data_IF_315310801125
#
_entry.id   IF_315310801125
#
_cell.length_a   1.000
_cell.length_b   1.000
_cell.length_c   1.000
_cell.angle_alpha   90.00
_cell.angle_beta   90.00
_cell.angle_gamma   90.00
#
_symmetry.space_group_name_H-M   'P 1'
#
loop_
_entity.id
_entity.type
_entity.pdbx_description
1 polymer ?
#
# COMPACT_ATOMS: atom_id res chain seq x y z
N UNK A 1 14.77 -9.29 -11.96
CA UNK A 1 14.24 -9.86 -10.26
C UNK A 1 14.75 -7.99 -10.11
N UNK A 2 13.19 -7.97 -9.64
CA UNK A 2 12.99 -6.35 -9.10
C UNK A 2 14.02 -6.42 -7.62
N UNK A 3 14.35 -5.66 -7.71
CA UNK A 3 15.34 -4.71 -6.40
C UNK A 3 14.32 -4.39 -5.12
N UNK A 4 13.90 -5.23 -4.24
CA UNK A 4 12.99 -4.37 -3.75
C UNK A 4 13.06 -3.11 -2.67
N UNK A 5 11.93 -2.16 -2.61
CA UNK A 5 11.83 -1.45 -2.10
C UNK A 5 12.24 -1.37 -0.96
N UNK A 6 13.56 -0.27 -0.79
CA UNK A 6 13.89 -0.69 0.82
C UNK A 6 12.73 0.00 2.03
N UNK A 7 11.89 0.41 2.02
CA UNK A 7 10.76 0.85 3.05
C UNK A 7 9.25 -0.01 2.45
N UNK A 8 9.08 -1.05 3.71
CA UNK A 8 8.32 -2.38 3.26
C UNK A 8 6.85 -1.99 4.02
N UNK A 9 6.28 -0.80 3.79
CA UNK A 9 5.42 -0.34 4.58
C UNK A 9 4.08 -1.38 4.62
N UNK A 10 3.74 -2.21 4.05
CA UNK A 10 2.64 -3.57 4.39
C UNK A 10 3.34 -3.67 5.83
N UNK A 11 3.98 -3.81 5.78
CA UNK A 11 4.96 -4.89 6.96
C UNK A 11 4.21 -4.01 8.07
N UNK A 12 4.48 -2.47 8.55
CA UNK A 12 4.10 -1.81 9.40
C UNK A 12 3.19 -1.31 10.42
N UNK A 13 1.87 -2.34 9.52
CA UNK A 13 0.59 -2.62 10.21
C UNK A 13 1.04 -3.60 10.77
N UNK A 14 1.48 -5.19 10.36
CA UNK A 14 1.58 -6.28 11.16
C UNK A 14 2.23 -5.67 11.83
N UNK A 15 3.65 -5.16 12.00
CA UNK A 15 4.71 -4.90 13.28
C UNK A 15 4.22 -3.97 14.15
N UNK A 16 3.22 -2.54 14.05
CA UNK A 16 2.78 -1.86 15.14
C UNK A 16 1.64 -3.11 16.01
N UNK A 17 0.44 -3.94 15.48
CA UNK A 17 -0.74 -4.85 15.82
C UNK A 17 0.40 -6.11 16.43
N UNK A 18 1.35 -6.52 15.99
CA UNK A 18 2.57 -7.13 17.37
C UNK A 18 2.96 -6.24 18.20
N UNK A 19 3.30 -5.11 18.23
CA UNK A 19 4.08 -4.41 18.79
C UNK A 19 2.76 -4.18 20.27
N UNK A 20 1.56 -3.64 19.71
CA UNK A 20 0.55 -3.41 20.91
C UNK A 20 0.04 -4.78 21.62
N UNK A 21 0.18 -6.51 21.24
CA UNK A 21 0.46 -7.42 21.59
C UNK A 21 1.15 -7.53 22.47
N UNK A 22 2.34 -7.14 22.62
CA UNK A 22 3.51 -7.12 23.59
C UNK A 22 3.90 -5.97 23.96
N UNK A 23 3.38 -5.10 23.70
CA UNK A 23 3.41 -3.91 24.23
C UNK A 23 3.60 -3.91 26.75
N UNK A 24 2.44 -4.88 26.98
CA UNK A 24 2.08 -5.17 28.50
C UNK A 24 3.89 -5.81 28.94
N UNK A 25 4.18 -6.58 28.04
CA UNK A 25 5.84 -7.81 28.68
C UNK A 25 6.70 -6.04 28.35
N UNK A 26 6.39 -5.41 27.67
CA UNK A 26 7.50 -4.51 27.55
C UNK A 26 8.19 -3.38 28.40
N UNK A 27 6.65 -3.18 28.68
CA UNK A 27 6.32 -2.62 30.42
C UNK A 27 7.55 -3.63 31.57
N UNK A 28 6.80 -4.19 31.45
CA UNK A 28 7.10 -5.28 32.98
C UNK A 28 8.63 -5.02 32.50
N UNK A 29 9.42 -5.44 31.38
CA UNK A 29 11.15 -5.68 30.85
C UNK A 29 11.53 -4.21 31.36
N UNK A 30 10.89 -3.06 31.04
CA UNK A 30 11.62 -1.70 31.41
C UNK A 30 11.45 -1.56 32.82
N UNK A 31 10.50 -2.09 33.51
CA UNK A 31 10.19 -1.89 35.27
C UNK A 31 11.42 -2.58 35.98
N UNK A 32 11.72 -4.04 35.23
CA UNK A 32 12.35 -4.62 36.35
C UNK A 32 13.76 -4.09 35.39
N UNK A 33 14.11 -3.81 34.62
CA UNK A 33 15.33 -2.81 34.24
C UNK A 33 15.48 -1.63 35.35
N UNK A 34 14.72 -1.16 35.10
CA UNK A 34 14.80 0.15 36.17
C UNK A 34 15.04 -0.22 37.34
N UNK A 35 14.38 -1.27 37.65
CA UNK A 35 14.97 -1.52 39.36
C UNK A 35 16.07 -2.28 39.65
N UNK A 36 16.74 -2.74 38.75
CA UNK A 36 17.88 -3.32 38.57
C UNK A 36 18.24 -4.79 38.92
N UNK A 37 16.75 -5.39 38.60
CA UNK A 37 16.44 -6.82 38.40
C UNK A 37 17.36 -7.53 37.16
N UNK A 38 17.35 -6.51 36.33
CA UNK A 38 17.28 -7.26 34.71
C UNK A 38 18.80 -5.90 34.22
N UNK A 39 19.75 -6.47 33.65
CA UNK A 39 20.93 -5.43 32.64
C UNK A 39 19.93 -4.55 32.12
N UNK A 40 20.80 -3.19 32.30
CA UNK A 40 20.59 -2.00 31.53
C UNK A 40 21.14 -2.02 30.04
N UNK A 41 20.66 -2.11 29.00
CA UNK A 41 21.27 -2.05 27.92
C UNK A 41 22.22 -0.99 27.24
N UNK A 42 22.11 0.28 27.99
CA UNK A 42 22.25 1.35 27.85
C UNK A 42 22.38 1.66 25.98
N UNK A 43 21.49 1.52 25.32
CA UNK A 43 21.39 1.86 24.30
C UNK A 43 20.09 2.92 23.81
N UNK A 44 20.53 3.27 22.62
CA UNK A 44 19.60 4.86 22.22
C UNK A 44 17.82 3.87 21.80
N UNK A 45 17.75 2.52 21.50
CA UNK A 45 16.35 1.67 21.39
C UNK A 45 16.15 1.74 22.42
N UNK A 46 16.45 1.26 23.88
CA UNK A 46 16.29 1.15 25.19
C UNK A 46 15.53 1.83 25.45
N UNK A 47 16.49 3.18 25.05
CA UNK A 47 15.72 4.89 25.82
C UNK A 47 14.73 5.12 25.21
N UNK A 48 14.32 4.69 23.57
CA UNK A 48 13.25 5.50 22.73
C UNK A 48 12.21 3.93 23.83
N UNK A 49 12.39 3.19 24.09
CA UNK A 49 11.21 2.39 24.52
C UNK A 49 10.55 2.76 26.15
N UNK A 50 11.77 3.14 26.56
CA UNK A 50 12.07 3.69 27.83
C UNK A 50 11.05 4.69 28.17
N UNK A 51 11.12 5.69 27.00
CA UNK A 51 10.37 6.95 27.39
C UNK A 51 9.05 6.81 26.75
N UNK A 52 8.83 5.84 25.92
CA UNK A 52 7.69 5.43 25.46
C UNK A 52 6.87 4.75 26.24
N UNK A 53 7.60 4.04 27.52
CA UNK A 53 6.32 3.65 28.48
C UNK A 53 6.54 4.47 29.21
N UNK A 54 6.85 5.54 29.69
CA UNK A 54 5.94 6.50 30.23
C UNK A 54 5.23 7.62 29.56
N UNK A 55 4.63 7.72 28.48
CA UNK A 55 3.66 8.06 27.80
C UNK A 55 2.34 7.50 27.39
N UNK A 56 2.05 7.98 28.61
CA UNK A 56 0.69 7.25 28.99
C UNK A 56 -0.24 7.28 27.28
N UNK A 57 -0.46 8.18 26.65
CA UNK A 57 -0.73 8.24 25.24
C UNK A 57 -0.53 7.02 24.38
N UNK A 58 1.06 6.38 24.72
CA UNK A 58 1.25 5.93 23.42
C UNK A 58 0.43 4.86 22.64
N UNK A 59 -0.16 4.19 23.39
CA UNK A 59 -0.95 2.79 23.30
C UNK A 59 -2.44 3.74 22.09
N UNK A 60 -2.73 4.72 22.47
CA UNK A 60 -4.04 5.68 21.65
C UNK A 60 -3.44 5.78 20.80
N UNK A 61 -1.92 6.63 20.43
CA UNK A 61 -1.18 6.90 19.55
C UNK A 61 -1.03 5.80 18.14
N UNK A 62 -0.74 4.65 19.08
CA UNK A 62 -0.11 3.32 18.23
C UNK A 62 -1.96 2.64 17.87
N UNK A 63 -2.81 2.92 18.53
CA UNK A 63 -4.56 2.59 18.02
C UNK A 63 -4.82 3.22 17.01
N UNK A 64 -4.18 4.56 16.97
CA UNK A 64 -4.60 5.50 15.71
C UNK A 64 -4.26 5.44 14.44
N UNK A 65 -2.94 4.76 14.46
CA UNK A 65 -1.66 4.32 13.48
C UNK A 65 -2.49 3.44 12.38
N UNK A 66 -2.88 2.43 13.72
CA UNK A 66 -3.49 1.05 13.11
C UNK A 66 -5.28 1.18 12.19
N UNK A 67 -5.42 2.09 13.06
CA UNK A 67 -6.92 2.31 12.28
C UNK A 67 -6.48 2.75 10.84
N UNK A 68 -5.89 4.16 10.73
CA UNK A 68 -5.94 4.64 9.41
C UNK A 68 -4.34 4.11 8.35
N UNK A 69 -3.76 3.00 8.84
CA UNK A 69 -2.90 2.22 7.99
C UNK A 69 -3.78 0.62 7.15
N UNK A 70 -5.06 0.41 8.51
CA UNK A 70 -5.85 -0.49 8.16
C UNK A 70 -7.11 -0.13 7.29
N UNK A 71 -7.23 1.09 6.95
CA UNK A 71 -7.92 1.91 5.69
C UNK A 71 -7.59 2.09 4.81
N UNK A 72 -5.50 2.38 4.36
CA UNK A 72 -4.92 2.23 3.43
C UNK A 72 -4.55 1.54 3.17
N UNK A 73 -4.16 0.00 3.67
CA UNK A 73 -3.59 -1.11 3.04
C UNK A 73 -4.27 -2.04 2.30
N UNK A 74 -5.50 -1.97 2.42
CA UNK A 74 -6.58 -2.41 0.96
C UNK A 74 -6.16 -1.84 -0.12
N UNK A 75 -5.90 -1.03 -0.31
CA UNK A 75 -5.46 0.45 -1.06
C UNK A 75 -4.21 -0.18 -1.99
N UNK A 76 -3.32 -0.06 -1.19
CA UNK A 76 -1.78 -0.58 -1.39
C UNK A 76 -1.72 -2.00 -2.02
N UNK A 77 -2.08 -2.57 -0.90
CA UNK A 77 -2.46 -4.24 -1.82
C UNK A 77 -2.71 -4.57 -2.93
N UNK A 78 -3.70 -3.36 -3.56
CA UNK A 78 -4.92 -3.89 -4.60
C UNK A 78 -3.96 -3.21 -6.32
N UNK A 79 -3.04 -2.93 -5.95
CA UNK A 79 -1.82 -2.19 -7.17
C UNK A 79 -0.77 -2.72 -6.77
N UNK A 80 -0.62 -3.74 -5.82
CA UNK A 80 0.87 -4.51 -6.12
C UNK A 80 0.32 -6.09 -7.10
N UNK A 81 0.29 -5.48 -8.32
CA UNK A 81 -0.48 -6.93 -9.03
C UNK A 81 0.06 -6.05 -10.15
N UNK A 82 0.72 -7.32 -11.05
CA UNK A 82 0.67 -7.11 -12.86
C UNK A 82 -0.67 -7.36 -13.33
N UNK A 83 -1.82 -7.26 -12.80
CA UNK A 83 -3.10 -6.78 -14.04
C UNK A 83 -3.03 -5.30 -14.53
N UNK A 84 -3.86 -5.13 -15.15
CA UNK A 84 -4.21 -3.82 -15.49
C UNK A 84 -5.12 -2.85 -14.43
N UNK A 85 -4.28 -2.17 -13.84
CA UNK A 85 -5.29 -1.96 -12.67
C UNK A 85 -5.33 0.29 -12.94
N UNK A 86 -4.76 0.48 -14.04
CA UNK A 86 -4.64 2.00 -13.81
C UNK A 86 -6.38 2.39 -14.17
N UNK A 87 -7.49 1.35 -14.99
CA UNK A 87 -8.68 1.85 -15.18
C UNK A 87 -9.16 2.57 -14.18
N UNK A 88 -8.89 1.27 -12.64
CA UNK A 88 -9.59 1.89 -11.63
C UNK A 88 -8.99 2.74 -10.48
N UNK A 89 -7.91 2.83 -11.19
CA UNK A 89 -6.98 4.37 -10.16
C UNK A 89 -7.98 5.40 -9.58
N UNK A 90 -8.56 6.01 -10.56
CA UNK A 90 -9.27 6.93 -10.19
C UNK A 90 -10.30 7.24 -9.16
N UNK A 91 -11.23 6.23 -9.14
CA UNK A 91 -12.12 5.74 -8.05
C UNK A 91 -11.74 5.54 -7.08
N UNK A 92 -11.00 4.06 -6.80
CA UNK A 92 -10.30 3.67 -5.81
C UNK A 92 -9.67 4.68 -4.96
N UNK A 93 -8.64 5.84 -5.60
CA UNK A 93 -7.96 6.96 -4.49
C UNK A 93 -9.12 7.85 -4.77
N UNK A 94 -10.51 7.90 -5.07
CA UNK A 94 -11.37 9.28 -4.76
C UNK A 94 -12.09 8.40 -3.27
N UNK A 95 -12.10 7.10 -3.23
CA UNK A 95 -12.72 6.26 -2.31
C UNK A 95 -11.60 6.53 -0.96
N UNK A 96 -10.65 6.71 -1.01
CA UNK A 96 -9.66 5.99 -0.03
C UNK A 96 -9.46 7.50 0.21
N UNK A 97 -9.36 8.67 -0.57
CA UNK A 97 -8.93 10.22 -0.35
C UNK A 97 -10.91 10.46 0.64
N UNK A 98 -11.32 10.03 0.34
CA UNK A 98 -12.97 10.39 0.78
C UNK A 98 -13.00 9.83 2.29
N UNK A 99 -12.84 8.72 2.46
CA UNK A 99 -12.85 7.77 3.48
C UNK A 99 -11.52 8.54 5.28
N UNK A 100 -11.07 8.92 4.67
CA UNK A 100 -9.80 9.49 5.07
C UNK A 100 -10.37 10.85 5.75
N UNK A 101 -10.45 12.03 4.72
CA UNK A 101 -11.51 13.01 5.17
C UNK A 101 -12.47 13.01 6.15
N UNK A 102 -13.39 11.90 5.45
CA UNK A 102 -14.29 11.52 6.40
C UNK A 102 -13.94 11.49 7.74
N UNK A 103 -12.84 11.10 8.45
CA UNK A 103 -12.53 11.13 9.90
C UNK A 103 -12.20 12.93 10.78
N UNK A 104 -12.06 14.03 9.68
CA UNK A 104 -12.49 15.11 10.33
C UNK A 104 -12.54 16.24 9.75
N UNK A 105 -13.04 16.08 8.51
CA UNK A 105 -14.09 17.33 7.48
C UNK A 105 -15.43 16.79 7.96
N UNK A 106 -16.01 18.40 7.63
CA UNK A 106 -17.84 18.04 8.00
C UNK A 106 -18.38 17.38 6.78
N UNK A 107 -19.54 16.62 7.12
CA UNK A 107 -20.61 15.84 5.81
C UNK A 107 -21.08 16.72 4.75
N UNK A 108 -21.11 17.99 5.06
CA UNK A 108 -21.41 18.82 4.22
C UNK A 108 -20.65 18.90 2.97
N UNK A 109 -19.45 19.27 3.37
CA UNK A 109 -18.17 19.81 2.60
C UNK A 109 -17.76 18.60 1.64
N UNK A 110 -17.93 17.68 2.26
CA UNK A 110 -17.78 16.00 1.65
C UNK A 110 -18.81 15.77 0.49
N UNK A 111 -19.96 16.01 0.60
CA UNK A 111 -21.17 15.99 -0.31
C UNK A 111 -21.11 16.97 -1.83
N UNK A 112 -20.22 17.76 -1.48
CA UNK A 112 -19.93 19.24 -2.27
C UNK A 112 -18.37 18.77 -3.46
N UNK A 113 -17.92 17.62 -2.28
CA UNK A 113 -16.63 17.52 -3.62
C UNK A 113 -16.91 15.84 -3.91
N UNK A 114 -17.76 16.03 -4.67
CA UNK A 114 -18.52 14.46 -5.40
C UNK A 114 -17.58 13.76 -6.48
N UNK A 115 -16.04 14.34 -7.13
CA UNK A 115 -15.21 14.35 -7.75
C UNK A 115 -13.80 14.30 -7.52
N UNK A 116 -13.41 12.81 -7.76
CA UNK A 116 -11.74 13.01 -7.59
C UNK A 116 -11.09 14.32 -8.27
N UNK A 117 -11.39 15.20 -8.96
CA UNK A 117 -10.50 16.23 -9.06
C UNK A 117 -10.96 17.55 -8.07
N UNK A 118 -12.04 17.61 -7.33
CA UNK A 118 -13.03 18.40 -6.53
C UNK A 118 -11.71 18.05 -5.32
N UNK A 119 -11.79 16.33 -4.78
CA UNK A 119 -10.66 16.09 -3.50
C UNK A 119 -9.02 16.44 -3.60
N UNK A 120 -8.86 16.56 -5.25
CA UNK A 120 -7.24 16.71 -5.18
C UNK A 120 -7.09 18.65 -4.84
N UNK A 121 -8.42 19.32 -5.19
CA UNK A 121 -7.77 20.32 -4.75
C UNK A 121 -8.93 21.08 -3.51
N UNK A 122 -9.36 19.94 -2.82
CA UNK A 122 -10.11 20.36 -1.44
C UNK A 122 -9.45 21.05 -0.71
N UNK A 123 -9.22 22.49 -0.17
CA UNK A 123 -8.25 23.22 1.01
C UNK A 123 -8.67 22.57 2.38
N UNK A 124 -7.64 21.00 2.27
CA UNK A 124 -7.53 20.22 3.95
C UNK A 124 -6.62 21.24 4.57
N UNK A 125 -6.55 22.52 4.49
CA UNK A 125 -6.04 23.48 5.69
C UNK A 125 -6.38 24.67 6.56
N UNK A 126 -8.09 24.09 5.23
CA UNK A 126 -9.20 25.54 5.82
C UNK A 126 -9.79 24.67 6.75
N UNK A 127 -9.54 25.26 8.34
CA UNK A 127 -10.65 24.88 9.25
C UNK A 127 -12.03 24.99 9.32
N UNK A 128 -12.87 26.12 8.46
CA UNK A 128 -13.78 26.27 8.06
C UNK A 128 -14.96 24.74 7.72
N UNK A 129 -14.71 24.03 7.19
CA UNK A 129 -14.65 22.38 7.12
C UNK A 129 -13.92 21.36 7.53
N UNK A 130 -13.97 21.72 8.51
CA UNK A 130 -13.36 20.64 9.75
C UNK A 130 -14.65 20.50 11.11
N UNK A 131 -14.51 19.45 11.51
CA UNK A 131 -15.06 19.24 12.40
C UNK A 131 -14.64 19.89 13.84
N UNK A 132 -15.46 20.17 14.20
CA UNK A 132 -15.50 20.19 15.59
C UNK A 132 -13.97 19.44 16.96
N UNK A 133 -13.47 19.76 17.12
CA UNK A 133 -12.13 19.07 17.82
C UNK A 133 -12.52 17.60 18.51
N UNK A 134 -13.32 17.58 19.22
CA UNK A 134 -14.45 16.15 20.10
C UNK A 134 -14.96 14.87 18.91
N UNK A 135 -15.43 15.96 18.09
CA UNK A 135 -16.08 14.99 16.99
C UNK A 135 -14.96 14.37 15.88
N UNK A 136 -13.79 14.56 15.55
CA UNK A 136 -12.64 14.18 15.30
C UNK A 136 -12.52 12.74 15.28
N UNK A 137 -12.74 11.65 14.46
CA UNK A 137 -12.76 10.38 14.69
C UNK A 137 -11.34 9.50 15.24
N UNK A 138 -10.97 8.83 15.95
CA UNK A 138 -9.50 8.52 16.38
C UNK A 138 -9.77 6.90 15.64
N UNK A 139 -11.03 6.24 15.61
CA UNK A 139 -11.24 5.23 15.45
C UNK A 139 -11.32 4.05 16.79
N UNK A 140 -12.26 3.05 16.45
CA UNK A 140 -13.11 2.77 17.61
C UNK A 140 -12.51 2.17 18.63
N UNK A 141 -10.91 1.45 18.35
CA UNK A 141 -9.95 1.26 19.64
C UNK A 141 -9.23 2.19 20.03
N UNK A 142 -9.03 2.97 19.77
CA UNK A 142 -8.30 4.60 19.52
C UNK A 142 -8.91 5.11 20.87
N UNK A 143 -10.60 4.84 20.67
CA UNK A 143 -11.32 5.54 21.18
C UNK A 143 -11.52 5.49 22.58
N UNK A 144 -11.80 3.75 22.55
CA UNK A 144 -11.85 2.97 23.98
C UNK A 144 -10.78 3.50 24.65
N UNK A 145 -9.63 3.04 23.86
CA UNK A 145 -8.03 3.29 24.85
C UNK A 145 -8.13 4.82 25.49
N UNK A 146 -8.76 6.09 25.02
CA UNK A 146 -8.55 6.90 25.38
C UNK A 146 -10.04 7.54 26.56
N UNK A 147 -11.25 6.98 26.54
CA UNK A 147 -11.83 7.16 27.42
C UNK A 147 -11.22 6.62 28.57
N UNK A 148 -10.74 5.10 28.56
CA UNK A 148 -10.33 4.35 29.72
C UNK A 148 -9.28 5.32 30.70
N UNK A 149 -8.19 5.80 29.80
CA UNK A 149 -7.30 6.88 30.23
C UNK A 149 -8.06 8.43 31.23
N UNK A 150 -8.84 8.22 30.11
CA UNK A 150 -9.52 9.37 31.02
C UNK A 150 -10.49 9.28 32.25
N UNK A 151 -11.26 8.01 32.53
CA UNK A 151 -11.94 7.27 33.39
C UNK A 151 -11.15 7.37 34.30
N UNK A 152 -9.71 6.96 34.61
CA UNK A 152 -8.76 6.54 35.53
C UNK A 152 -7.97 7.82 35.67
N UNK A 153 -8.47 8.85 35.05
CA UNK A 153 -7.61 9.92 35.40
C UNK A 153 -6.24 10.25 35.14
N UNK A 154 -5.56 9.43 34.08
CA UNK A 154 -4.39 9.07 33.43
C UNK A 154 -4.02 10.37 32.79
N UNK A 155 -4.98 10.86 32.00
CA UNK A 155 -5.19 11.74 31.45
C UNK A 155 -5.79 13.51 31.55
N UNK A 156 -5.85 14.36 31.40
CA UNK A 156 -6.33 15.47 31.33
C UNK A 156 -7.48 15.76 30.33
N UNK A 157 -8.07 16.35 30.35
CA UNK A 157 -9.56 16.41 28.98
C UNK A 157 -8.97 17.47 27.75
N UNK A 158 -7.52 18.39 28.54
CA UNK A 158 -6.78 18.97 27.56
C UNK A 158 -5.85 17.76 26.67
N UNK A 159 -5.17 17.19 26.99
CA UNK A 159 -4.41 15.55 26.49
C UNK A 159 -5.28 15.05 25.65
N UNK A 160 -6.60 14.69 25.95
CA UNK A 160 -7.52 14.22 24.65
C UNK A 160 -8.04 14.84 23.91
N UNK A 161 -7.90 16.34 24.24
CA UNK A 161 -8.28 16.71 22.74
C UNK A 161 -7.36 17.11 21.91
N UNK A 162 -5.62 17.44 22.38
CA UNK A 162 -4.53 17.64 22.14
C UNK A 162 -4.18 16.24 21.09
N UNK A 163 -4.69 15.20 21.18
CA UNK A 163 -4.39 14.11 20.73
C UNK A 163 -5.49 14.08 19.54
N UNK A 164 -6.98 14.44 19.28
CA UNK A 164 -7.44 14.23 18.50
C UNK A 164 -6.94 15.79 17.40
N UNK A 165 -6.33 16.68 17.82
CA UNK A 165 -6.07 17.78 17.00
C UNK A 165 -4.67 17.01 16.43
N UNK A 166 -3.69 16.24 16.73
CA UNK A 166 -2.71 15.98 16.36
C UNK A 166 -3.19 14.39 15.38
N UNK A 167 -4.36 13.82 15.65
CA UNK A 167 -4.56 12.99 14.69
C UNK A 167 -5.31 13.55 13.43
N UNK A 168 -6.03 14.63 13.65
CA UNK A 168 -6.05 15.60 11.93
C UNK A 168 -4.69 15.97 11.74
N UNK A 169 -4.07 16.64 11.92
CA UNK A 169 -2.65 17.12 11.39
C UNK A 169 -2.07 15.58 10.74
N UNK A 170 -2.02 14.55 11.30
CA UNK A 170 -1.82 13.60 11.06
C UNK A 170 -2.52 12.80 9.31
N UNK A 171 -3.98 13.16 9.44
CA UNK A 171 -4.43 12.55 8.46
C UNK A 171 -4.38 14.26 7.31
N UNK A 172 -4.23 15.28 7.38
CA UNK A 172 -3.91 16.01 6.84
C UNK A 172 -2.77 16.02 5.86
N UNK A 173 -1.70 15.58 6.72
CA UNK A 173 -0.51 15.34 6.29
C UNK A 173 -0.35 14.06 5.28
N UNK A 174 -0.99 13.40 5.50
CA UNK A 174 -1.13 12.16 4.55
C UNK A 174 -2.02 12.67 3.25
N UNK A 175 -3.08 13.18 3.54
CA UNK A 175 -3.99 13.79 2.36
C UNK A 175 -3.00 14.45 1.65
N UNK A 176 -2.59 15.75 2.06
CA UNK A 176 -1.87 16.60 1.19
C UNK A 176 -0.67 15.90 0.43
N UNK A 177 -0.35 14.78 0.94
CA UNK A 177 0.74 13.80 -0.10
C UNK A 177 0.40 13.16 -1.15
N UNK A 178 -1.17 12.91 -1.04
CA UNK A 178 -1.94 12.37 -1.78
C UNK A 178 -1.85 13.41 -3.18
N UNK A 179 -2.62 14.34 -2.69
CA UNK A 179 -2.84 15.42 -3.49
C UNK A 179 -1.55 15.81 -4.00
N UNK A 180 -0.86 15.97 -3.46
CA UNK A 180 0.49 16.53 -4.63
C UNK A 180 1.33 15.25 -4.95
N UNK A 181 1.32 13.77 -4.99
CA UNK A 181 2.02 13.02 -5.51
C UNK A 181 0.96 11.69 -6.54
N UNK A 182 -0.56 12.15 -6.35
CA UNK A 182 -0.96 10.96 -6.80
C UNK A 182 -1.27 11.07 -8.20
N UNK A 183 -1.16 9.54 -9.48
CA UNK A 183 -1.34 10.03 -10.65
C UNK A 183 -2.37 10.47 -11.33
N UNK A 184 -3.17 10.53 -10.24
CA UNK A 184 -4.34 10.91 -11.03
C UNK A 184 -4.37 12.60 -11.00
N UNK A 185 -3.44 13.67 -11.00
CA UNK A 185 -3.40 14.73 -10.84
C UNK A 185 -3.28 14.34 -12.74
N UNK A 186 -2.96 13.87 -13.05
CA UNK A 186 -2.88 14.04 -14.61
C UNK A 186 -4.28 13.63 -15.03
N UNK A 187 -4.59 14.57 -16.38
CA UNK A 187 -6.00 14.30 -17.13
C UNK A 187 -6.04 12.82 -17.63
N UNK A 188 -5.11 12.64 -18.37
CA UNK A 188 -4.98 10.71 -19.16
C UNK A 188 -5.16 10.06 -18.01
N UNK A 189 -4.60 9.86 -16.81
CA UNK A 189 -5.17 8.66 -15.77
C UNK A 189 -5.98 8.57 -15.00
N UNK A 190 -7.20 9.98 -14.87
CA UNK A 190 -8.28 10.17 -14.86
C UNK A 190 -9.25 9.60 -16.02
N UNK A 191 -8.87 9.63 -17.49
CA UNK A 191 -9.63 9.67 -18.52
C UNK A 191 -9.76 8.20 -18.80
N UNK A 192 -8.78 7.35 -18.18
CA UNK A 192 -8.56 5.76 -18.12
C UNK A 192 -9.74 5.28 -17.42
N UNK A 193 -10.43 5.89 -16.68
CA UNK A 193 -11.71 5.49 -15.88
C UNK A 193 -12.77 4.76 -17.31
N UNK A 194 -12.47 5.37 -18.36
CA UNK A 194 -13.67 4.73 -19.57
C UNK A 194 -13.29 3.63 -19.63
N UNK A 195 -12.05 3.06 -19.45
CA UNK A 195 -11.82 1.52 -19.50
C UNK A 195 -12.00 0.46 -18.77
N UNK A 196 -12.83 1.12 -17.74
CA UNK A 196 -13.44 0.01 -16.80
C UNK A 196 -14.68 -0.65 -16.98
N UNK A 197 -14.94 -2.19 -16.83
CA UNK A 197 -15.64 -2.74 -17.75
C UNK A 197 -17.31 -2.16 -17.21
N UNK A 198 -17.12 -1.58 -16.30
CA UNK A 198 -18.16 -1.66 -15.55
C UNK A 198 -18.99 -0.10 -15.82
N UNK A 199 -17.99 0.81 -16.10
CA UNK A 199 -18.39 2.24 -16.64
C UNK A 199 -18.64 1.98 -17.97
N UNK A 200 -18.16 1.04 -19.11
CA UNK A 200 -18.47 0.74 -20.15
C UNK A 200 -19.86 0.60 -20.32
N UNK A 201 -20.46 -0.54 -19.24
CA UNK A 201 -22.06 -0.89 -19.29
C UNK A 201 -23.07 0.06 -18.98
N UNK A 202 -22.44 0.94 -17.71
CA UNK A 202 -22.79 1.47 -17.47
C UNK A 202 -23.39 3.20 -17.98
N UNK A 203 -22.19 3.64 -18.58
CA UNK A 203 -22.35 5.09 -19.36
C UNK A 203 -21.50 5.59 -20.06
N UNK A 204 -22.53 4.94 -20.90
CA UNK A 204 -22.03 5.37 -22.36
C UNK A 204 -21.04 7.05 -22.43
N UNK A 205 -21.92 7.93 -22.50
CA UNK A 205 -21.42 9.32 -22.63
C UNK A 205 -20.53 9.51 -21.69
N UNK A 206 -20.71 9.25 -20.44
CA UNK A 206 -19.33 9.53 -19.87
C UNK A 206 -18.20 9.24 -20.55
N UNK A 207 -17.98 7.77 -20.80
CA UNK A 207 -16.90 7.25 -21.09
C UNK A 207 -16.33 7.48 -22.43
N UNK A 208 -16.80 7.95 -23.39
CA UNK A 208 -17.17 8.81 -24.90
C UNK A 208 -16.54 9.85 -24.32
N UNK A 209 -17.00 10.82 -23.62
CA UNK A 209 -15.96 12.08 -23.00
C UNK A 209 -14.82 12.07 -22.85
N UNK A 210 -14.40 11.08 -22.04
CA UNK A 210 -12.93 10.64 -21.51
C UNK A 210 -12.32 9.59 -22.46
N UNK A 211 -12.98 8.91 -23.41
CA UNK A 211 -12.57 8.27 -24.30
C UNK A 211 -11.60 9.83 -25.42
N UNK A 212 -12.68 10.59 -25.51
CA UNK A 212 -11.63 11.94 -26.05
C UNK A 212 -11.23 12.23 -25.89
N UNK A 213 -11.16 12.71 -24.55
CA UNK A 213 -9.99 13.10 -23.85
C UNK A 213 -8.13 12.16 -23.98
N UNK A 214 -8.76 10.98 -23.88
CA UNK A 214 -7.46 10.11 -24.38
C UNK A 214 -6.98 10.07 -25.81
N UNK A 215 -7.28 10.46 -26.36
CA UNK A 215 -7.47 10.60 -28.23
C UNK A 215 -6.74 12.28 -28.42
N UNK A 216 -7.19 13.11 -27.41
CA UNK A 216 -6.48 14.19 -28.10
C UNK A 216 -5.06 14.37 -27.35
N UNK A 217 -4.46 13.88 -25.95
CA UNK A 217 -3.52 13.50 -25.82
C UNK A 217 -2.47 12.40 -26.24
N UNK A 218 -3.49 11.55 -26.97
CA UNK A 218 -2.68 10.32 -28.02
C UNK A 218 -1.76 11.46 -29.37
N UNK A 219 -3.05 12.15 -29.79
CA UNK A 219 -2.62 13.17 -31.20
C UNK A 219 -1.53 13.94 -30.58
N UNK A 220 -1.56 15.04 -29.24
CA UNK A 220 -0.64 15.61 -29.21
C UNK A 220 0.43 14.89 -28.87
N UNK A 221 0.83 13.33 -28.77
CA UNK A 221 1.90 12.72 -28.86
C UNK A 221 2.64 11.89 -29.78
N UNK A 222 1.22 12.32 -31.21
CA UNK A 222 1.78 11.57 -32.29
C UNK A 222 1.86 10.17 -32.49
N UNK A 223 1.07 9.63 -31.30
CA UNK A 223 0.72 8.32 -31.62
C UNK A 223 -0.51 7.91 -32.70
N UNK A 224 -1.33 8.82 -32.51
CA UNK A 224 -2.27 8.74 -33.64
C UNK A 224 -3.03 9.64 -34.60
N UNK A 225 -3.13 9.33 -35.93
CA UNK A 225 -3.48 10.21 -36.63
C UNK A 225 -4.94 11.00 -36.04
N UNK A 226 -5.04 12.51 -36.15
CA UNK A 226 -6.12 13.18 -36.04
C UNK A 226 -7.40 12.75 -36.68
N UNK A 227 -7.17 12.24 -38.47
CA UNK A 227 -8.39 11.54 -39.02
C UNK A 227 -8.60 10.42 -38.53
N UNK A 228 -8.21 9.58 -37.42
CA UNK A 228 -8.94 8.40 -37.25
C UNK A 228 -9.55 8.49 -35.93
N UNK A 229 -9.59 9.67 -35.32
CA UNK A 229 -10.51 9.70 -34.04
C UNK A 229 -11.80 9.72 -34.13
N UNK A 230 -12.39 9.98 -35.14
CA UNK A 230 -13.76 10.42 -35.00
C UNK A 230 -14.51 8.85 -35.39
N UNK A 231 -13.58 7.78 -36.20
CA UNK A 231 -13.93 6.76 -36.47
C UNK A 231 -14.06 5.67 -35.05
N UNK A 232 -12.59 6.18 -34.43
CA UNK A 232 -12.27 5.20 -33.01
C UNK A 232 -13.32 5.61 -32.17
N UNK A 233 -13.64 6.80 -31.97
CA UNK A 233 -15.11 7.24 -31.10
C UNK A 233 -16.27 6.43 -31.84
N UNK A 234 -16.79 6.65 -32.88
CA UNK A 234 -17.64 5.29 -33.23
C UNK A 234 -17.55 4.25 -32.97
N UNK A 235 -16.69 3.58 -33.27
CA UNK A 235 -16.52 2.06 -32.72
C UNK A 235 -16.42 1.84 -31.38
N UNK A 236 -15.90 2.64 -30.39
CA UNK A 236 -15.96 2.60 -29.20
C UNK A 236 -17.60 3.01 -28.36
N UNK A 237 -18.21 3.56 -29.27
CA UNK A 237 -19.69 4.10 -28.84
C UNK A 237 -19.95 2.66 -28.98
N UNK A 238 -20.18 2.37 -29.73
CA UNK A 238 -20.87 1.09 -30.84
C UNK A 238 -20.50 0.01 -29.44
N UNK A 239 -18.91 -0.60 -29.55
CA UNK A 239 -18.45 -1.42 -28.06
C UNK A 239 -19.06 -1.32 -26.76
N UNK A 240 -19.30 0.25 -26.36
CA UNK A 240 -20.23 0.39 -25.49
C UNK A 240 -21.24 0.24 -25.05
N UNK A 241 -22.08 -0.08 -26.47
CA UNK A 241 -23.41 -0.03 -26.46
C UNK A 241 -23.41 -1.88 -26.09
N UNK A 242 -23.01 -2.92 -26.72
CA UNK A 242 -22.33 -4.05 -26.44
C UNK A 242 -22.04 -4.61 -25.30
N UNK A 243 -21.26 -3.59 -24.41
CA UNK A 243 -20.47 -4.12 -23.30
C UNK A 243 -21.78 -3.42 -22.63
N UNK A 244 -22.79 -2.81 -22.78
CA UNK A 244 -23.81 -2.69 -21.70
C UNK A 244 -24.61 -3.91 -21.86
N UNK A 245 -24.62 -4.65 -22.82
CA UNK A 245 -25.57 -5.86 -22.35
C UNK A 245 -25.04 -7.17 -22.09
N UNK A 246 -23.53 -7.22 -22.17
CA UNK A 246 -22.97 -8.32 -21.61
C UNK A 246 -22.72 -8.24 -19.68
N UNK A 247 -22.84 -9.48 -19.19
CA UNK A 247 -23.11 -9.56 -17.83
C UNK A 247 -21.37 -9.56 -17.55
N UNK A 248 -20.75 -9.91 -17.89
CA UNK A 248 -19.47 -9.91 -18.03
C UNK A 248 -18.90 -8.41 -17.19
N UNK A 249 -19.13 -7.87 -18.13
CA UNK A 249 -19.01 -6.18 -18.05
C UNK A 249 -19.79 -5.49 -16.51
N UNK A 250 -20.80 -5.65 -16.77
CA UNK A 250 -21.61 -5.43 -15.26
C UNK A 250 -21.20 -5.87 -14.08
N UNK A 251 -21.00 -7.31 -14.04
CA UNK A 251 -20.12 -7.98 -12.83
C UNK A 251 -19.08 -8.21 -12.95
N UNK A 252 -17.82 -7.66 -13.64
CA UNK A 252 -16.67 -7.51 -13.63
C UNK A 252 -15.91 -7.34 -12.06
N UNK A 253 -14.88 -8.20 -11.85
CA UNK A 253 -14.34 -7.88 -10.37
C UNK A 253 -12.83 -7.74 -10.79
N UNK A 254 -12.14 -6.44 -10.43
CA UNK A 254 -10.78 -5.97 -11.22
C UNK A 254 -9.95 -6.59 -9.99
N UNK A 255 -10.29 -6.96 -8.56
CA UNK A 255 -9.02 -7.77 -7.65
C UNK A 255 -8.94 -8.95 -7.83
N UNK A 256 -9.91 -9.98 -9.28
CA UNK A 256 -9.53 -11.36 -9.56
C UNK A 256 -9.55 -11.38 -11.03
N UNK A 257 -10.33 -10.38 -11.90
CA UNK A 257 -10.37 -10.59 -13.44
C UNK A 257 -9.45 -9.73 -14.08
N UNK A 258 -9.00 -9.97 -15.18
CA UNK A 258 -7.75 -8.82 -16.30
C UNK A 258 -8.87 -8.12 -17.02
N UNK A 259 -8.47 -7.09 -16.95
CA UNK A 259 -9.52 -6.41 -18.16
C UNK A 259 -9.09 -6.43 -19.11
N UNK A 260 -7.15 -6.36 -19.57
CA UNK A 260 -6.70 -6.42 -20.88
C UNK A 260 -7.18 -7.93 -21.26
N UNK A 261 -7.30 -9.15 -20.95
CA UNK A 261 -7.83 -10.49 -21.31
C UNK A 261 -9.41 -10.39 -21.78
N UNK A 262 -10.07 -9.79 -20.20
CA UNK A 262 -11.82 -9.31 -21.05
C UNK A 262 -11.71 -8.63 -22.37
N UNK A 263 -11.36 -7.42 -22.57
CA UNK A 263 -11.19 -6.38 -23.76
C UNK A 263 -10.76 -7.05 -24.52
N UNK A 264 -9.56 -8.08 -24.96
CA UNK A 264 -9.01 -8.34 -26.28
C UNK A 264 -9.54 -9.67 -26.40
N UNK A 265 -10.44 -10.56 -25.45
CA UNK A 265 -11.16 -11.36 -25.72
C UNK A 265 -12.61 -10.74 -26.63
N UNK A 266 -12.95 -9.46 -26.24
CA UNK A 266 -14.27 -9.74 -26.65
C UNK A 266 -14.45 -8.13 -27.69
N UNK A 267 -12.98 -7.56 -28.17
CA UNK A 267 -13.09 -7.03 -29.55
C UNK A 267 -12.22 -7.50 -29.97
N UNK A 268 -11.14 -8.53 -29.80
CA UNK A 268 -9.81 -9.14 -30.84
C UNK A 268 -10.69 -9.80 -31.87
N UNK A 269 -12.09 -10.57 -31.33
CA UNK A 269 -12.49 -11.53 -32.74
C UNK A 269 -13.42 -10.63 -33.31
N UNK A 270 -13.88 -9.44 -33.25
CA UNK A 270 -14.37 -8.45 -34.57
C UNK A 270 -13.76 -7.16 -35.25
N UNK A 271 -13.52 -7.81 -36.13
CA UNK A 271 -12.58 -6.82 -36.91
C UNK A 271 -13.37 -5.20 -36.93
N UNK A 272 -14.55 -5.09 -36.31
CA UNK A 272 -15.62 -3.82 -36.14
C UNK A 272 -14.57 -2.90 -34.52
N UNK A 273 -13.85 -3.38 -34.24
CA UNK A 273 -13.21 -2.69 -33.10
C UNK A 273 -11.43 -2.73 -33.16
N UNK A 274 -10.89 -3.07 -34.33
CA UNK A 274 -9.76 -2.85 -34.38
C UNK A 274 -8.79 -1.61 -34.29
N UNK A 275 -9.49 -0.59 -34.35
CA UNK A 275 -9.09 1.11 -34.27
C UNK A 275 -8.89 1.26 -32.49
N UNK A 276 -9.84 0.50 -31.94
CA UNK A 276 -10.00 0.58 -30.50
C UNK A 276 -9.27 -0.17 -29.79
N UNK A 277 -8.42 -1.08 -30.39
CA UNK A 277 -7.75 -2.15 -30.16
C UNK A 277 -5.97 -1.37 -30.15
N UNK A 278 -5.84 -1.14 -31.36
CA UNK A 278 -4.68 0.01 -31.34
C UNK A 278 -4.03 1.11 -30.21
N UNK A 279 -5.36 1.84 -29.53
CA UNK A 279 -5.46 2.95 -28.19
C UNK A 279 -5.38 2.10 -27.22
N UNK A 280 -6.00 0.94 -27.42
CA UNK A 280 -5.93 -0.08 -25.99
C UNK A 280 -4.45 -0.45 -25.77
N UNK A 281 -3.60 -1.33 -26.93
CA UNK A 281 -2.72 -0.98 -27.14
C UNK A 281 -1.28 -0.44 -26.54
N UNK A 282 -1.46 0.97 -27.08
CA UNK A 282 -0.27 1.98 -26.68
C UNK A 282 -1.04 2.40 -25.41
N UNK A 283 -2.26 2.79 -25.00
CA UNK A 283 -2.47 2.97 -23.50
C UNK A 283 -2.02 1.94 -22.50
N UNK A 284 -2.43 1.00 -22.92
CA UNK A 284 -1.27 -0.23 -21.91
C UNK A 284 0.13 -0.41 -22.21
N UNK A 285 0.55 0.11 -23.07
CA UNK A 285 1.95 0.50 -22.98
C UNK A 285 2.68 1.96 -21.86
N UNK A 286 1.45 2.42 -21.87
CA UNK A 286 1.73 3.47 -20.90
C UNK A 286 1.62 2.54 -19.29
N UNK A 287 1.03 1.61 -19.20
CA UNK A 287 1.00 0.91 -18.09
C UNK A 287 2.43 0.62 -17.29
N UNK A 288 3.64 0.22 -18.73
CA UNK A 288 4.91 -0.10 -18.54
C UNK A 288 5.57 1.44 -17.89
N UNK A 289 5.49 2.21 -18.23
CA UNK A 289 6.06 3.81 -18.11
C UNK A 289 5.06 3.90 -16.65
N UNK A 290 3.87 3.74 -16.21
CA UNK A 290 3.60 4.04 -14.69
C UNK A 290 3.60 2.21 -13.92
N UNK A 291 4.49 1.73 -13.93
CA UNK A 291 5.43 0.40 -13.48
C UNK A 291 6.33 1.58 -13.33
N UNK A 292 7.29 2.74 -13.82
CA UNK A 292 8.25 3.33 -13.08
C UNK A 292 7.51 4.29 -12.40
N UNK A 293 6.67 5.08 -12.45
CA UNK A 293 6.27 6.06 -11.24
C UNK A 293 5.37 5.34 -10.06
N UNK A 294 4.77 3.85 -10.38
CA UNK A 294 4.19 3.30 -8.77
C UNK A 294 5.07 3.12 -7.88
N UNK A 295 6.52 2.99 -7.99
CA UNK A 295 8.00 2.92 -7.24
C UNK A 295 7.73 3.89 -6.37
N UNK A 296 7.36 4.93 -7.04
CA UNK A 296 8.25 6.71 -7.15
C UNK A 296 6.65 6.68 -5.78
N UNK A 297 5.30 6.74 -6.50
CA UNK A 297 4.27 7.44 -5.85
C UNK A 297 4.14 6.94 -4.95
N UNK A 298 4.02 5.49 -4.25
CA UNK A 298 3.89 4.79 -3.16
C UNK A 298 5.06 4.44 -2.25
N UNK A 299 6.05 5.17 -2.69
CA UNK A 299 7.19 5.16 -2.00
C UNK A 299 6.82 7.17 -1.61
N UNK A 300 6.87 7.80 -2.17
CA UNK A 300 6.61 9.00 -1.92
C UNK A 300 5.20 9.49 -0.83
N UNK A 301 4.24 8.55 -0.85
CA UNK A 301 2.68 8.21 -0.11
C UNK A 301 3.56 8.13 1.07
N UNK A 302 4.22 6.48 1.37
CA UNK A 302 5.01 6.30 2.56
C UNK A 302 5.96 6.90 3.52
N UNK A 303 6.67 7.46 2.63
CA UNK A 303 7.59 7.93 3.19
C UNK A 303 7.23 9.03 3.96
N UNK A 304 6.03 9.91 3.61
CA UNK A 304 5.37 10.78 4.55
C UNK A 304 4.53 10.35 5.77
N UNK A 305 4.07 9.12 5.59
CA UNK A 305 3.39 8.35 6.73
C UNK A 305 4.75 8.01 7.83
N UNK A 306 5.84 7.72 7.45
CA UNK A 306 7.02 7.36 7.89
C UNK A 306 7.46 8.69 8.94
N UNK A 307 7.13 10.60 8.12
CA UNK A 307 7.99 11.35 8.59
C UNK A 307 6.93 11.71 9.71
N UNK A 308 5.56 11.30 9.34
CA UNK A 308 4.52 12.28 10.35
C UNK A 308 4.08 12.09 11.54
N UNK A 309 4.07 10.38 11.31
CA UNK A 309 3.76 9.54 12.99
C UNK A 309 5.12 9.65 13.34
N UNK A 310 6.02 9.74 12.95
CA UNK A 310 7.47 10.04 13.44
C UNK A 310 8.18 10.90 14.09
N UNK A 311 7.56 12.43 13.91
CA UNK A 311 8.29 13.46 14.07
C UNK A 311 8.27 13.85 15.59
N UNK A 312 7.83 13.10 16.03
CA UNK A 312 8.11 12.32 17.88
C UNK A 312 9.69 11.75 17.77
N UNK A 313 10.64 12.15 17.48
CA UNK A 313 11.74 11.60 17.13
C UNK A 313 11.93 10.11 18.21
N UNK A 314 11.17 9.73 18.77
CA UNK A 314 11.44 7.90 20.01
C UNK A 314 10.38 7.07 18.93
N UNK A 315 9.90 7.26 18.56
CA UNK A 315 9.17 6.17 17.72
C UNK A 315 9.82 5.48 16.38
N UNK A 316 10.67 6.86 15.70
CA UNK A 316 11.49 6.17 14.61
C UNK A 316 12.61 5.19 14.92
N UNK A 317 13.04 5.61 16.26
CA UNK A 317 14.58 5.27 16.68
C UNK A 317 13.76 3.47 16.82
N UNK A 318 12.46 3.17 17.70
CA UNK A 318 12.55 1.77 17.79
C UNK A 318 12.06 1.13 17.03
N UNK A 319 11.53 1.53 16.01
CA UNK A 319 11.56 0.70 15.16
C UNK A 319 12.33 0.54 13.75
N UNK A 320 13.53 1.29 13.68
CA UNK A 320 14.65 1.02 13.17
C UNK A 320 15.73 0.26 13.54
N UNK A 321 15.63 0.25 15.22
CA UNK A 321 16.79 -0.04 15.55
C UNK A 321 16.30 -2.29 16.24
N UNK A 322 14.87 -2.25 15.90
CA UNK A 322 14.53 -3.60 15.53
C UNK A 322 14.64 -4.18 14.01
N UNK A 323 15.06 -3.30 13.39
CA UNK A 323 15.48 -3.50 11.65
C UNK A 323 16.82 -3.61 11.45
N UNK A 324 17.70 -2.98 11.76
CA UNK A 324 19.08 -2.71 11.61
C UNK A 324 20.03 -3.67 12.24
N UNK A 325 19.94 -5.12 12.64
CA UNK A 325 20.75 -5.90 13.44
C UNK A 325 21.00 -7.26 11.84
N UNK A 326 21.34 -6.31 11.07
CA UNK A 326 22.24 -6.92 10.23
C UNK A 326 23.61 -7.62 11.02
N UNK A 327 24.40 -8.73 10.57
CA UNK A 327 25.51 -9.77 11.02
C UNK A 327 26.33 -9.58 12.61
N UNK A 328 26.42 -8.16 12.84
CA UNK A 328 26.96 -7.94 13.93
C UNK A 328 26.75 -8.24 15.34
N UNK A 329 24.98 -8.46 15.49
CA UNK A 329 24.25 -8.58 16.64
C UNK A 329 24.00 -9.16 18.09
N UNK A 330 24.97 -10.77 17.66
CA UNK A 330 24.75 -11.60 17.84
C UNK A 330 25.15 -12.23 19.85
N UNK A 331 24.95 -11.04 20.33
CA UNK A 331 24.73 -11.10 21.57
C UNK A 331 23.27 -11.34 22.57
N UNK A 332 22.14 -10.28 21.23
CA UNK A 332 20.90 -10.11 22.09
C UNK A 332 19.89 -11.12 21.35
N UNK A 333 20.37 -12.00 20.56
CA UNK A 333 20.06 -13.59 19.67
C UNK A 333 20.05 -14.44 20.62
N UNK A 334 20.93 -14.54 20.99
CA UNK A 334 21.29 -16.00 22.12
C UNK A 334 20.39 -15.85 23.69
N UNK A 335 19.90 -14.71 24.28
CA UNK A 335 19.59 -15.22 25.36
C UNK A 335 17.94 -15.14 24.97
N UNK A 336 17.33 -15.32 23.73
CA UNK A 336 16.05 -15.36 23.63
C UNK A 336 15.59 -16.74 23.10
N UNK A 337 17.05 -17.39 22.03
CA UNK A 337 16.78 -18.44 21.71
C UNK A 337 16.85 -19.80 22.30
N UNK A 338 17.73 -19.04 23.53
CA UNK A 338 17.77 -20.35 25.03
C UNK A 338 16.10 -20.27 25.58
N UNK A 339 15.25 -19.55 25.61
CA UNK A 339 14.41 -19.72 25.67
C UNK A 339 13.35 -20.65 25.14
N UNK A 340 14.09 -20.70 23.70
CA UNK A 340 13.03 -21.17 23.09
C UNK A 340 12.90 -22.48 22.13
N UNK A 341 14.31 -23.42 22.47
CA UNK A 341 14.62 -24.60 21.88
C UNK A 341 13.58 -25.87 23.38
N UNK A 342 13.34 -25.66 24.36
CA UNK A 342 12.26 -26.06 25.24
C UNK A 342 10.96 -25.68 25.33
N UNK A 343 9.85 -26.11 24.49
CA UNK A 343 8.91 -26.53 24.06
C UNK A 343 8.42 -27.43 25.22
N UNK A 344 6.71 -27.13 25.59
CA UNK A 344 6.23 -28.28 26.74
C UNK A 344 6.25 -29.28 26.54
N UNK A 345 6.83 -30.20 26.89
CA UNK A 345 6.01 -31.70 27.29
C UNK A 345 5.42 -31.88 28.73
N UNK A 346 3.85 -32.25 27.98
CA UNK A 346 3.43 -32.98 29.61
C UNK A 346 4.31 -34.43 30.25
N UNK A 347 3.89 -34.16 31.44
CA UNK A 347 4.01 -35.32 32.35
C UNK A 347 4.93 -36.22 32.77
N UNK A 348 5.41 -35.53 34.28
CA UNK A 348 5.46 -37.24 35.25
C UNK A 348 7.13 -37.48 35.38
N UNK A 349 7.16 -36.80 36.34
CA UNK A 349 8.01 -37.70 37.89
C UNK A 349 8.78 -38.81 37.63
N UNK A 350 10.44 -38.63 38.18
CA UNK A 350 10.86 -39.69 39.11
C UNK A 350 12.22 -40.21 38.69
N UNK A 351 13.28 -39.65 39.42
CA UNK A 351 14.10 -39.99 39.93
C UNK A 351 15.64 -40.09 39.29
N UNK A 352 16.88 -39.84 39.72
CA UNK A 352 17.94 -40.59 39.31
C UNK A 352 19.15 -40.38 38.28
N UNK A 353 20.10 -40.02 38.37
CA UNK A 353 21.68 -39.92 38.53
C UNK A 353 21.95 -39.60 36.92
N UNK A 354 23.37 -39.15 37.48
CA UNK A 354 25.01 -39.27 37.18
C UNK A 354 24.95 -39.39 35.70
N UNK A 355 26.29 -38.62 35.29
CA UNK A 355 27.45 -38.03 34.66
C UNK A 355 27.86 -38.55 33.18
N UNK A 356 28.74 -37.22 33.12
CA UNK A 356 29.97 -37.43 31.76
C UNK A 356 29.64 -37.42 31.03
N UNK A 357 30.73 -37.50 29.77
CA UNK A 357 31.51 -36.79 29.42
C UNK A 357 31.96 -36.81 27.92
N UNK A 358 32.79 -35.62 27.23
CA UNK A 358 33.63 -36.32 26.01
C UNK A 358 33.03 -36.71 24.85
N UNK A 359 33.21 -36.75 23.43
CA UNK A 359 34.70 -36.36 22.71
C UNK A 359 34.48 -36.58 21.40
N UNK A 360 34.92 -35.24 20.68
CA UNK A 360 35.82 -35.52 19.22
C UNK A 360 34.70 -35.42 17.69
N UNK A 361 35.89 -35.22 16.97
CA UNK A 361 35.51 -34.85 15.27
C UNK A 361 35.34 -36.03 14.96
N UNK A 362 35.69 -35.89 12.93
CA UNK A 362 34.46 -35.56 12.20
C UNK A 362 34.94 -36.26 11.15
N UNK A 363 34.29 -36.14 10.08
CA UNK A 363 34.65 -37.06 8.69
C UNK A 363 33.22 -37.46 7.62
N UNK A 364 32.98 -37.83 6.77
CA UNK A 364 33.19 -37.18 5.08
C UNK A 364 32.85 -38.36 4.54
N UNK A 365 32.52 -37.45 2.92
CA UNK A 365 32.16 -38.70 1.68
C UNK A 365 30.55 -39.20 1.64
N UNK A 366 30.01 -39.18 0.50
CA UNK A 366 30.31 -38.60 -1.03
C UNK A 366 28.78 -38.94 -1.89
N UNK A 367 28.89 -38.59 -3.06
CA UNK A 367 27.82 -38.70 -4.05
C UNK A 367 27.58 -40.12 -4.18
N UNK A 368 26.20 -40.03 -5.20
CA UNK A 368 25.85 -40.84 -6.50
C UNK A 368 24.72 -40.11 -6.99
N UNK A 369 24.88 -40.09 -8.43
CA UNK A 369 24.14 -39.51 -9.45
C UNK A 369 23.18 -40.79 -10.02
N UNK A 370 22.24 -40.39 -10.46
CA UNK A 370 21.63 -41.09 -11.76
C UNK A 370 20.89 -40.08 -12.50
N UNK A 371 20.63 -39.90 -13.86
CA UNK A 371 19.83 -40.00 -14.44
C UNK A 371 18.49 -41.07 -15.57
N UNK A 372 17.75 -40.49 -15.46
CA UNK A 372 17.31 -41.11 -17.21
C UNK A 372 16.35 -39.96 -18.25
N UNK A 373 16.13 -39.81 -19.23
CA UNK A 373 15.88 -38.83 -20.46
C UNK A 373 14.53 -39.35 -21.08
N UNK A 374 13.60 -38.60 -21.25
CA UNK A 374 13.20 -38.50 -22.96
C UNK A 374 12.09 -37.14 -22.81
N UNK A 375 12.68 -36.35 -23.89
CA UNK A 375 12.28 -35.95 -25.34
C UNK A 375 11.22 -36.58 -26.05
N UNK A 376 10.32 -35.90 -26.99
CA UNK A 376 10.47 -35.37 -28.31
C UNK A 376 9.61 -33.90 -28.26
N UNK A 377 9.44 -32.51 -28.42
CA UNK A 377 10.02 -31.89 -29.90
C UNK A 377 8.30 -31.01 -30.67
N UNK A 378 8.18 -30.36 -30.33
CA UNK A 378 6.95 -29.52 -31.60
C UNK A 378 7.44 -27.64 -31.38
N UNK A 379 8.22 -27.20 -31.98
CA UNK A 379 9.20 -25.96 -32.65
C UNK A 379 8.07 -25.45 -33.38
N UNK A 380 7.85 -24.06 -32.98
CA UNK A 380 7.48 -22.93 -34.01
C UNK A 380 7.66 -21.76 -33.54
N UNK A 381 9.10 -21.40 -34.01
CA UNK A 381 9.52 -19.67 -34.28
C UNK A 381 8.99 -18.60 -33.94
N UNK A 382 9.25 -17.81 -32.61
CA UNK A 382 8.95 -16.35 -32.73
C UNK A 382 9.43 -15.43 -33.20
N UNK A 383 8.75 -14.60 -34.10
CA UNK A 383 8.97 -13.46 -34.79
C UNK A 383 8.75 -12.39 -34.00
N UNK A 384 10.47 -11.85 -33.55
CA UNK A 384 10.63 -10.19 -33.05
C UNK A 384 10.14 -9.30 -33.97
N UNK A 385 8.95 -8.32 -34.27
CA UNK A 385 8.99 -7.41 -34.93
C UNK A 385 9.88 -6.39 -34.30
N UNK A 386 11.17 -6.18 -35.42
CA UNK A 386 12.30 -5.26 -35.63
C UNK A 386 11.50 -4.17 -35.35
N UNK A 387 11.42 -3.29 -35.07
CA UNK A 387 11.15 -1.66 -35.01
C UNK A 387 12.72 -1.15 -34.94
N UNK A 388 12.79 -0.05 -35.77
CA UNK A 388 14.11 0.77 -35.93
C UNK A 388 14.19 1.33 -34.98
N UNK A 389 15.25 1.80 -34.25
CA UNK A 389 15.98 3.05 -33.33
C UNK A 389 16.32 3.64 -34.60
N UNK A 390 15.65 4.74 -34.95
CA UNK A 390 16.16 6.05 -35.19
C UNK A 390 16.21 6.99 -34.00
N UNK A 391 17.56 6.84 -33.28
CA UNK A 391 18.19 8.03 -32.80
C UNK A 391 18.77 9.33 -34.03
N UNK A 392 17.96 10.45 -34.17
CA UNK A 392 18.23 11.31 -34.04
C UNK A 392 19.36 12.11 -33.20
N UNK A 393 20.43 11.68 -32.86
CA UNK A 393 21.27 12.95 -32.57
C UNK A 393 21.27 14.28 -33.45
N UNK A 394 21.80 15.25 -32.56
CA UNK A 394 22.23 16.16 -32.33
C UNK A 394 21.83 17.92 -32.99
N UNK A 395 22.57 18.69 -32.24
CA UNK A 395 23.37 18.22 -31.35
C UNK A 395 23.95 19.83 -30.84
N UNK A 396 24.59 19.68 -29.32
CA UNK A 396 25.55 20.65 -28.71
C UNK A 396 24.88 22.06 -27.78
#
# INVERSE_FOLDING_TARGET
>A
MLRFCKHRWLENLSVSERALKIWPYVITYVELVQKGHLPDPKIKSFEAIKSCCKDSLFVVKLMIFISIAREMTPFLTLYQTDRPMLPFLSEDMFNLMKGLMGRFCKEKSLKEANTVLKLLHFPLGDSRFHKEAHKINLGFSAEEALHKLKGTSQISERQALEIRMECKVFLITILKKLQEKAPVNHQLVRSMQCLDPRSMACSKEACLAKMKRILSHLVGANHIEESACDDILREYAEFCNFAALQSSFREFNSKVDRVDSLLFEMMGKDKAFCKVLVVLCDGLWLEQVWWMTRVVFIQSVVCSLCVVVFCGAQILVVLRSWWCSGPGGAQVLVVLRSWWCSGPHTAQSSSDRLSSAQTDRPGAEAELERDENEHCDGAFSFFPLRIRNVIVEQPV
#
